data_IF_673886792824
#
_entry.id   IF_673886792824
#
_cell.length_a   1.000
_cell.length_b   1.000
_cell.length_c   1.000
_cell.angle_alpha   90.00
_cell.angle_beta   90.00
_cell.angle_gamma   90.00
#
_symmetry.space_group_name_H-M   'P 1'
#
loop_
_entity.id
_entity.type
_entity.pdbx_description
1 polymer ?
#
# COMPACT_ATOMS: atom_id res chain seq x y z
N UNK A 1 -42.95 -25.38 -28.57
CA UNK A 1 -41.96 -25.65 -27.92
C UNK A 1 -42.08 -24.92 -26.72
N UNK A 2 -42.63 -25.48 -25.40
CA UNK A 2 -42.32 -24.89 -24.16
C UNK A 2 -40.92 -25.12 -23.71
N UNK A 3 -40.18 -24.47 -23.36
CA UNK A 3 -38.80 -24.70 -22.49
C UNK A 3 -39.23 -25.31 -21.32
N UNK A 4 -38.70 -26.55 -21.00
CA UNK A 4 -38.91 -27.52 -19.91
C UNK A 4 -38.55 -26.69 -19.03
N UNK A 5 -39.55 -26.63 -17.57
CA UNK A 5 -38.98 -26.02 -16.44
C UNK A 5 -38.09 -26.57 -15.24
N UNK A 6 -37.79 -28.03 -15.75
CA UNK A 6 -36.48 -28.22 -15.28
C UNK A 6 -35.27 -28.18 -15.50
N UNK A 7 -35.29 -27.51 -16.93
CA UNK A 7 -33.93 -26.80 -17.63
C UNK A 7 -33.62 -25.33 -17.13
N UNK A 8 -34.86 -24.97 -16.63
CA UNK A 8 -35.05 -23.23 -16.44
C UNK A 8 -34.62 -23.72 -14.88
N UNK A 9 -34.77 -24.45 -13.84
CA UNK A 9 -34.34 -24.27 -12.51
C UNK A 9 -33.01 -24.54 -12.92
N UNK A 10 -32.13 -25.18 -13.21
CA UNK A 10 -30.99 -25.89 -13.29
C UNK A 10 -30.35 -24.67 -13.77
N UNK A 11 -30.65 -23.73 -15.16
CA UNK A 11 -29.90 -22.61 -15.13
C UNK A 11 -29.80 -21.51 -14.28
N UNK A 12 -31.01 -21.60 -13.68
CA UNK A 12 -30.50 -20.31 -12.36
C UNK A 12 -30.09 -20.89 -11.28
N UNK A 13 -29.83 -22.05 -10.66
CA UNK A 13 -29.05 -22.40 -9.72
C UNK A 13 -27.26 -22.15 -10.60
N UNK A 14 -27.05 -22.74 -11.72
CA UNK A 14 -25.75 -22.58 -12.08
C UNK A 14 -25.29 -20.95 -12.31
N UNK A 15 -26.55 -19.84 -12.41
CA UNK A 15 -26.18 -18.76 -12.44
C UNK A 15 -26.31 -17.97 -11.26
N UNK A 16 -26.92 -18.53 -10.00
CA UNK A 16 -26.02 -18.16 -8.60
C UNK A 16 -24.89 -18.72 -8.33
N UNK A 17 -24.86 -20.22 -8.30
CA UNK A 17 -23.29 -19.91 -7.70
C UNK A 17 -22.19 -19.85 -8.06
N UNK A 18 -21.93 -19.41 -10.19
CA UNK A 18 -21.79 -18.30 -10.41
C UNK A 18 -21.72 -16.68 -9.27
N UNK A 19 -22.51 -16.41 -10.17
CA UNK A 19 -22.42 -14.96 -8.79
C UNK A 19 -22.12 -14.56 -7.54
N UNK A 20 -22.59 -16.06 -6.81
CA UNK A 20 -21.89 -16.45 -5.73
C UNK A 20 -20.48 -16.68 -5.63
N UNK A 21 -19.68 -17.25 -6.78
CA UNK A 21 -18.49 -17.10 -6.95
C UNK A 21 -17.60 -15.61 -7.09
N UNK A 22 -18.41 -15.10 -7.74
CA UNK A 22 -18.07 -13.48 -7.85
C UNK A 22 -17.78 -12.95 -6.82
N UNK A 23 -18.84 -13.05 -5.75
CA UNK A 23 -18.98 -11.95 -5.10
C UNK A 23 -17.96 -12.75 -3.64
N UNK A 24 -17.33 -13.65 -3.56
CA UNK A 24 -16.71 -14.14 -2.56
C UNK A 24 -15.30 -14.18 -3.32
N UNK A 25 -15.18 -13.80 -4.57
CA UNK A 25 -13.76 -13.99 -5.54
C UNK A 25 -13.50 -12.29 -5.00
N UNK A 26 -14.26 -11.45 -5.14
CA UNK A 26 -14.66 -9.61 -4.93
C UNK A 26 -14.03 -9.76 -3.54
N UNK A 27 -14.81 -9.89 -1.95
CA UNK A 27 -14.80 -10.07 -1.02
C UNK A 27 -13.32 -10.74 -0.72
N UNK A 28 -12.59 -11.67 -1.36
CA UNK A 28 -10.97 -12.15 -1.48
C UNK A 28 -10.14 -11.07 -1.23
N UNK A 29 -10.30 -10.55 -2.94
CA UNK A 29 -9.36 -9.56 -3.46
C UNK A 29 -9.71 -8.21 -2.49
N UNK A 30 -10.54 -7.83 -1.95
CA UNK A 30 -10.51 -6.35 -1.38
C UNK A 30 -10.07 -6.96 0.16
N UNK A 31 -10.27 -7.81 0.66
CA UNK A 31 -9.24 -8.45 2.15
C UNK A 31 -7.73 -8.38 1.68
N UNK A 32 -7.68 -9.01 0.58
CA UNK A 32 -6.37 -9.24 -0.24
C UNK A 32 -5.48 -8.29 -0.06
N UNK A 33 -6.43 -6.91 -1.11
CA UNK A 33 -5.61 -5.46 -0.76
C UNK A 33 -5.34 -4.88 0.12
N UNK A 34 -6.20 -4.68 1.30
CA UNK A 34 -6.05 -4.07 2.44
C UNK A 34 -5.22 -4.58 3.15
N UNK A 35 -5.01 -6.15 2.95
CA UNK A 35 -3.70 -6.72 3.90
C UNK A 35 -1.87 -6.21 3.25
N UNK A 36 -2.37 -6.40 1.86
CA UNK A 36 -1.28 -5.90 1.12
C UNK A 36 -0.81 -4.58 1.29
N UNK A 37 -1.22 -3.39 1.18
CA UNK A 37 -1.28 -1.78 1.66
C UNK A 37 -1.06 -2.18 2.87
N UNK A 38 -1.41 -2.55 3.90
CA UNK A 38 -1.18 -2.63 5.17
C UNK A 38 0.76 -2.71 5.54
N UNK A 39 1.08 -4.34 5.14
CA UNK A 39 2.54 -4.93 4.86
C UNK A 39 3.68 -3.63 3.81
N UNK A 40 2.71 -3.20 3.36
CA UNK A 40 3.42 -2.17 2.54
C UNK A 40 4.28 -1.16 2.94
N UNK A 41 3.05 -0.58 3.64
CA UNK A 41 3.16 0.87 4.75
C UNK A 41 3.62 0.07 5.94
N UNK A 42 3.42 -0.96 6.62
CA UNK A 42 4.21 -1.36 7.79
C UNK A 42 5.92 -1.43 7.29
N UNK A 43 6.19 -2.18 6.38
CA UNK A 43 7.62 -2.13 5.08
C UNK A 43 8.18 -1.11 5.47
N UNK A 44 7.69 -0.39 5.06
CA UNK A 44 7.76 0.91 4.63
C UNK A 44 8.33 2.26 6.00
N UNK A 45 7.57 1.54 6.74
CA UNK A 45 7.45 2.44 8.36
C UNK A 45 8.89 1.83 9.08
N UNK A 46 9.41 0.10 9.04
CA UNK A 46 10.22 -0.20 9.44
C UNK A 46 11.66 0.21 9.00
N UNK A 47 11.39 0.53 7.62
CA UNK A 47 13.01 1.00 6.69
C UNK A 47 12.98 2.43 7.18
N UNK A 48 11.81 3.50 7.55
CA UNK A 48 12.00 4.84 7.96
C UNK A 48 13.01 4.85 8.97
N UNK A 49 12.16 3.82 10.00
CA UNK A 49 12.59 3.86 11.73
C UNK A 49 13.97 3.27 11.67
N UNK A 50 14.32 2.63 10.73
CA UNK A 50 16.03 1.91 10.30
C UNK A 50 16.62 3.08 10.20
N UNK A 51 16.47 4.16 9.53
CA UNK A 51 17.29 5.08 8.66
C UNK A 51 17.05 6.05 9.99
N UNK A 52 16.33 6.27 10.86
CA UNK A 52 16.48 7.34 11.94
C UNK A 52 16.97 6.31 12.88
N UNK A 53 17.36 5.64 13.07
CA UNK A 53 17.94 4.32 14.60
C UNK A 53 19.26 4.00 13.86
N UNK A 54 20.12 4.28 12.67
CA UNK A 54 20.95 4.13 11.82
C UNK A 54 22.05 5.01 12.81
N UNK A 55 23.36 4.39 12.70
CA UNK A 55 24.29 5.45 12.68
C UNK A 55 25.05 5.86 11.45
N UNK A 56 25.73 7.61 11.46
CA UNK A 56 25.90 8.52 10.51
C UNK A 56 26.42 7.80 8.64
N UNK A 57 27.43 6.63 9.59
CA UNK A 57 28.04 5.53 8.61
C UNK A 57 26.70 4.94 7.60
N UNK A 58 26.07 4.21 7.81
CA UNK A 58 25.38 3.62 7.68
C UNK A 58 23.89 4.20 6.63
N UNK A 59 23.59 5.43 7.43
CA UNK A 59 22.52 6.19 7.03
C UNK A 59 22.03 5.98 5.83
N UNK A 60 23.02 6.77 4.85
CA UNK A 60 22.55 6.26 3.30
C UNK A 60 22.22 5.41 2.60
N UNK A 61 22.95 3.93 3.17
CA UNK A 61 22.83 3.13 2.92
C UNK A 61 21.24 2.68 2.87
N UNK A 62 20.79 2.64 4.62
CA UNK A 62 19.68 2.28 4.56
C UNK A 62 18.88 3.50 3.70
N UNK A 63 18.57 4.50 3.93
CA UNK A 63 18.40 5.50 2.77
C UNK A 63 17.70 5.01 1.57
N UNK A 64 18.82 4.94 1.15
CA UNK A 64 18.90 3.50 -0.41
C UNK A 64 17.94 2.59 -0.55
N UNK A 65 17.89 1.66 0.70
CA UNK A 65 16.97 0.79 1.07
C UNK A 65 15.60 1.12 0.91
N UNK A 66 15.20 2.26 1.32
CA UNK A 66 14.00 3.21 1.85
C UNK A 66 13.52 3.25 0.28
N UNK A 67 14.44 4.03 -0.39
CA UNK A 67 14.51 4.47 -2.11
C UNK A 67 13.70 3.25 -3.01
N UNK A 68 14.72 1.99 -2.21
CA UNK A 68 14.08 1.30 -3.53
C UNK A 68 13.07 0.24 -3.04
N UNK A 69 12.71 0.13 -1.64
CA UNK A 69 11.70 -0.56 -1.39
C UNK A 69 9.98 0.36 -1.90
N UNK A 70 10.34 1.68 -1.57
CA UNK A 70 9.44 2.64 -2.14
C UNK A 70 9.05 2.50 -3.86
N UNK A 71 10.50 2.31 -4.18
CA UNK A 71 10.08 2.05 -5.69
C UNK A 71 9.27 0.50 -6.34
N UNK A 72 10.23 -0.26 -5.73
CA UNK A 72 9.61 -1.98 -5.55
C UNK A 72 7.54 -1.39 -5.35
N UNK A 73 7.19 -0.60 -4.35
CA UNK A 73 5.93 -0.55 -3.49
C UNK A 73 5.14 0.12 -4.51
N UNK A 74 5.40 1.42 -4.69
CA UNK A 74 4.88 2.53 -5.33
C UNK A 74 3.33 2.16 -5.98
N UNK A 75 4.39 0.65 -7.11
CA UNK A 75 2.86 0.46 -8.24
C UNK A 75 2.02 -0.04 -7.76
N UNK A 76 1.83 -0.89 -6.32
CA UNK A 76 1.23 -1.72 -5.85
C UNK A 76 0.36 -0.58 -5.21
N UNK A 77 0.81 0.20 -4.78
CA UNK A 77 0.27 1.57 -3.58
C UNK A 77 -0.71 2.44 -4.58
N UNK A 78 -0.66 2.33 -5.88
CA UNK A 78 -0.80 3.31 -6.47
C UNK A 78 -2.33 2.70 -7.06
N UNK A 79 -2.38 1.58 -7.04
CA UNK A 79 -3.94 0.96 -7.31
C UNK A 79 -5.03 1.41 -6.47
N UNK A 80 -3.94 1.20 -5.13
CA UNK A 80 -5.32 1.28 -4.21
C UNK A 80 -5.58 2.65 -3.20
N UNK A 81 -4.06 4.05 -3.62
CA UNK A 81 -4.20 4.80 -2.80
C UNK A 81 -4.47 6.26 -3.97
N UNK A 82 -4.84 7.17 -3.36
CA UNK A 82 -5.25 8.34 -4.51
C UNK A 82 -3.55 9.04 -5.01
N UNK A 83 -3.69 9.11 -6.10
CA UNK A 83 -1.96 9.14 -6.52
C UNK A 83 -1.38 10.42 -5.96
N UNK A 84 -1.99 11.30 -5.72
CA UNK A 84 -1.74 12.97 -5.10
C UNK A 84 -0.65 12.93 -3.72
N UNK A 85 -1.22 11.48 -3.18
CA UNK A 85 -0.75 11.25 -1.60
C UNK A 85 0.64 10.73 -2.00
N UNK A 86 0.45 9.60 -3.08
CA UNK A 86 1.94 9.30 -3.43
C UNK A 86 2.90 9.92 -4.20
N UNK A 87 2.61 11.08 -4.78
CA UNK A 87 3.28 11.91 -5.20
C UNK A 87 4.08 12.69 -4.26
N UNK A 88 3.15 13.06 -3.09
CA UNK A 88 3.49 13.85 -2.24
C UNK A 88 5.09 12.83 -1.78
N UNK A 89 4.44 11.59 -1.33
CA UNK A 89 5.38 11.06 -0.08
C UNK A 89 6.78 10.75 -1.11
N UNK A 90 6.32 10.51 -2.37
CA UNK A 90 7.34 10.12 -3.20
C UNK A 90 8.43 11.34 -3.22
N UNK A 91 7.98 12.68 -3.39
CA UNK A 91 8.71 13.97 -3.18
C UNK A 91 9.57 14.58 -2.08
N UNK A 92 9.16 13.80 -1.01
CA UNK A 92 9.99 13.76 0.53
C UNK A 92 10.60 12.55 0.24
N UNK A 93 10.35 11.37 0.06
CA UNK A 93 11.24 10.57 -0.04
C UNK A 93 12.94 10.49 -1.30
N UNK A 94 12.87 11.18 -1.94
CA UNK A 94 13.24 11.58 -3.03
C UNK A 94 14.69 12.55 -2.59
N UNK A 95 13.83 13.62 -1.89
CA UNK A 95 14.44 14.98 -1.29
C UNK A 95 15.01 14.15 -0.12
N UNK A 96 14.90 13.34 0.65
CA UNK A 96 15.83 12.99 1.72
C UNK A 96 17.38 13.01 1.97
N UNK A 97 17.56 12.55 0.69
CA UNK A 97 19.12 12.27 -0.30
C UNK A 97 19.96 13.69 -0.09
N UNK A 98 18.97 14.50 -0.20
CA UNK A 98 19.42 15.74 -0.65
C UNK A 98 19.52 17.10 0.73
N UNK A 99 18.84 16.37 1.39
CA UNK A 99 18.92 17.22 2.75
C UNK A 99 19.88 16.35 4.00
N UNK A 100 20.11 15.33 3.40
CA UNK A 100 21.19 14.62 4.08
C UNK A 100 22.70 15.64 4.16
N UNK A 101 23.03 16.17 5.00
CA UNK A 101 24.48 16.95 5.33
C UNK A 101 25.02 16.30 6.44
N UNK A 102 24.55 15.60 7.35
CA UNK A 102 25.09 15.19 8.16
C UNK A 102 23.91 15.56 9.10
N UNK A 103 22.93 14.68 9.55
CA UNK A 103 22.05 14.54 10.95
C UNK A 103 21.36 16.24 10.66
N UNK A 104 20.79 16.93 9.61
CA UNK A 104 20.27 18.00 9.49
C UNK A 104 18.38 17.60 9.99
N UNK A 105 18.27 18.39 10.91
CA UNK A 105 16.87 18.66 11.60
C UNK A 105 15.88 18.54 10.23
N UNK A 106 16.17 18.88 8.75
CA UNK A 106 15.41 18.76 7.84
C UNK A 106 14.77 17.27 7.57
N UNK A 107 16.42 16.37 7.17
CA UNK A 107 16.35 14.94 7.11
C UNK A 107 15.45 14.54 8.11
N UNK A 108 15.23 14.90 9.37
CA UNK A 108 14.54 13.92 10.23
C UNK A 108 13.19 14.29 10.38
N UNK A 109 12.94 15.83 9.60
CA UNK A 109 11.56 16.12 9.98
C UNK A 109 10.95 15.34 8.57
N UNK A 110 11.60 15.34 7.29
CA UNK A 110 11.18 14.55 6.19
C UNK A 110 11.15 13.33 6.64
N UNK A 111 11.66 12.50 7.13
CA UNK A 111 11.76 11.20 7.56
C UNK A 111 9.95 10.73 8.78
N UNK A 112 10.10 11.67 9.92
CA UNK A 112 8.58 12.08 10.58
C UNK A 112 7.39 11.96 9.39
N UNK A 113 7.66 13.13 8.51
CA UNK A 113 6.76 13.57 7.46
C UNK A 113 6.00 12.07 6.98
N UNK A 114 6.92 11.07 6.09
CA UNK A 114 6.96 10.13 5.54
C UNK A 114 6.45 9.40 6.37
N UNK A 115 6.58 9.14 7.30
CA UNK A 115 6.41 8.03 7.99
C UNK A 115 4.74 8.53 8.80
N UNK A 116 4.72 9.51 9.22
CA UNK A 116 3.09 10.35 9.58
C UNK A 116 2.24 9.71 8.01
N UNK A 117 2.49 9.94 6.99
CA UNK A 117 1.60 9.72 5.68
C UNK A 117 1.48 8.14 5.34
N UNK A 118 2.77 7.25 5.98
CA UNK A 118 2.58 5.92 5.79
C UNK A 118 1.26 5.65 6.85
N UNK A 119 1.97 6.13 8.01
CA UNK A 119 0.47 5.73 9.26
C UNK A 119 -0.87 5.65 8.87
N UNK A 120 -0.80 7.01 8.05
CA UNK A 120 -1.93 7.74 8.00
C UNK A 120 -2.97 6.78 6.72
N UNK A 121 -2.63 6.82 5.75
CA UNK A 121 -2.28 5.52 4.63
C UNK A 121 -3.01 4.12 5.13
N UNK A 122 -2.27 3.53 6.47
CA UNK A 122 -2.32 3.01 7.03
C UNK A 122 -3.60 2.73 7.84
N UNK A 123 -4.16 3.53 8.61
CA UNK A 123 -5.71 3.83 9.06
C UNK A 123 -6.21 4.03 8.14
N UNK A 124 -6.34 4.46 6.87
CA UNK A 124 -7.56 5.25 6.71
C UNK A 124 -8.22 4.03 5.54
N UNK A 125 -7.71 2.97 5.17
CA UNK A 125 -8.46 1.97 4.95
C UNK A 125 -9.12 1.14 5.94
N UNK A 126 -9.26 1.43 7.02
CA UNK A 126 -10.07 1.11 8.20
C UNK A 126 -11.21 1.69 7.95
N UNK A 127 -11.45 2.66 7.44
CA UNK A 127 -12.72 3.83 7.54
C UNK A 127 -13.60 3.12 5.88
N UNK A 128 -13.68 2.59 5.54
CA UNK A 128 -13.98 2.56 4.09
C UNK A 128 -14.94 1.54 4.33
N UNK A 129 -14.99 0.71 5.48
CA UNK A 129 -16.15 -0.50 5.74
C UNK A 129 -16.38 0.02 6.99
#
# INVERSE_FOLDING_TARGET
MQPDPERRKCVKNVRIQIACGVLCGILLLTGWSVAAVRRCCSDLMRHTDAVLAAPDDAVLQQLSALEKDWEKNRLLLRFFIPNQQLIEINAEIMQLRAHFTEQSDEMQAGLYAVRADLEWLRRQELTIF
#
